data_IF_840078021973
#
_entry.id   IF_840078021973
#
_cell.length_a   1.000
_cell.length_b   1.000
_cell.length_c   1.000
_cell.angle_alpha   90.00
_cell.angle_beta   90.00
_cell.angle_gamma   90.00
#
_symmetry.space_group_name_H-M   'P 1'
#
loop_
_entity.id
_entity.type
_entity.pdbx_description
1 polymer ?
#
# COMPACT_ATOMS: atom_id res chain seq x y z
N UNK A 1 -7.45 17.27 20.31
CA UNK A 1 -8.43 16.19 21.26
C UNK A 1 -7.66 16.13 22.82
N UNK A 2 -9.29 16.47 23.93
CA UNK A 2 -8.52 15.75 25.45
C UNK A 2 -8.13 14.59 25.79
N UNK A 3 -6.68 14.06 25.94
CA UNK A 3 -6.22 12.91 26.42
C UNK A 3 -7.19 12.31 27.68
N UNK A 4 -7.03 11.11 27.90
CA UNK A 4 -7.70 10.30 29.03
C UNK A 4 -6.59 10.59 30.22
N UNK A 5 -5.50 10.91 29.90
CA UNK A 5 -4.39 11.22 30.92
C UNK A 5 -3.69 12.93 31.00
N UNK A 6 -4.60 13.77 30.71
CA UNK A 6 -4.18 14.88 30.63
C UNK A 6 -2.88 15.63 29.32
N UNK A 7 -2.71 14.80 28.48
CA UNK A 7 -2.18 14.80 27.16
C UNK A 7 -2.84 14.90 26.29
N UNK A 8 -2.34 16.19 25.42
CA UNK A 8 -3.47 16.19 24.12
C UNK A 8 -2.80 15.15 23.07
N UNK A 9 -3.22 13.71 22.52
CA UNK A 9 -3.30 13.10 21.57
C UNK A 9 -2.88 13.67 20.30
N UNK A 10 -1.76 13.69 19.83
CA UNK A 10 -1.56 14.04 18.41
C UNK A 10 -1.30 13.51 16.94
N UNK A 11 -2.21 13.72 16.25
CA UNK A 11 -1.95 12.62 15.28
C UNK A 11 -2.31 13.08 14.13
N UNK A 12 -1.50 14.51 14.08
CA UNK A 12 -1.86 14.93 12.54
C UNK A 12 -1.26 14.93 11.87
N UNK A 13 0.70 14.29 12.49
CA UNK A 13 1.52 13.99 11.44
C UNK A 13 1.14 12.23 10.80
N UNK A 14 0.45 11.45 11.53
CA UNK A 14 -0.11 10.03 11.11
C UNK A 14 -0.99 10.57 9.63
N UNK A 15 -2.50 11.14 10.45
CA UNK A 15 -2.58 11.73 9.28
C UNK A 15 -2.05 12.30 7.56
N UNK A 16 -1.17 13.23 8.03
CA UNK A 16 -0.23 14.10 6.63
C UNK A 16 0.29 12.98 6.37
N UNK A 17 1.29 11.94 7.13
CA UNK A 17 1.36 10.85 6.53
C UNK A 17 0.66 9.72 5.68
N UNK A 18 -0.37 9.24 5.74
CA UNK A 18 -1.98 8.80 5.29
C UNK A 18 -1.70 9.82 3.90
N UNK A 19 -2.40 11.00 4.16
CA UNK A 19 -2.91 12.20 2.85
C UNK A 19 -1.07 11.93 1.87
N UNK A 20 0.12 12.01 2.50
CA UNK A 20 1.45 12.12 1.72
C UNK A 20 1.67 10.57 0.67
N UNK A 21 1.00 9.47 1.52
CA UNK A 21 0.88 8.18 0.68
C UNK A 21 -0.33 8.03 -0.59
N UNK A 22 -1.14 8.89 0.02
CA UNK A 22 -2.22 8.97 -1.00
C UNK A 22 -1.44 9.69 -2.32
N UNK A 23 -1.02 10.82 -1.65
CA UNK A 23 -0.63 11.57 -3.12
C UNK A 23 0.35 11.16 -4.05
N UNK A 24 1.45 10.17 -3.22
CA UNK A 24 2.13 8.76 -3.95
C UNK A 24 1.37 8.20 -5.06
N UNK A 25 0.30 7.68 -4.53
CA UNK A 25 -0.62 7.02 -5.52
C UNK A 25 -0.63 7.34 -6.35
N UNK A 26 -1.55 8.36 -6.54
CA UNK A 26 -2.36 9.42 -7.27
C UNK A 26 -1.38 10.02 -8.15
N UNK A 27 -0.03 10.50 -7.63
CA UNK A 27 0.96 10.87 -8.68
C UNK A 27 1.51 9.99 -9.24
N UNK A 28 1.86 8.49 -8.78
CA UNK A 28 1.94 7.19 -9.60
C UNK A 28 0.81 6.71 -10.66
N UNK A 29 -0.33 6.50 -10.89
CA UNK A 29 -1.50 6.33 -11.25
C UNK A 29 -1.62 7.60 -13.01
N UNK A 30 -1.47 8.73 -12.16
CA UNK A 30 -1.21 9.70 -13.34
C UNK A 30 0.04 9.63 -14.17
N UNK A 31 1.02 9.20 -13.77
CA UNK A 31 2.14 8.59 -14.18
C UNK A 31 1.81 7.69 -15.55
N UNK A 32 1.42 6.68 -14.62
CA UNK A 32 1.19 5.35 -15.72
C UNK A 32 -0.07 5.38 -16.68
N UNK A 33 -0.93 6.48 -16.01
CA UNK A 33 -1.78 7.19 -17.55
C UNK A 33 -1.17 7.74 -18.52
N UNK A 34 -0.13 8.97 -18.41
CA UNK A 34 0.39 9.77 -18.78
C UNK A 34 1.49 9.37 -19.99
N UNK A 35 2.02 8.27 -19.31
CA UNK A 35 3.40 7.95 -19.90
C UNK A 35 2.82 6.49 -20.26
N UNK A 36 1.32 6.28 -20.09
CA UNK A 36 1.28 4.80 -20.88
C UNK A 36 1.65 3.64 -20.84
N UNK A 37 1.75 3.28 -19.37
CA UNK A 37 2.45 2.46 -18.59
C UNK A 37 2.29 1.24 -18.80
N UNK A 38 1.25 0.73 -19.00
CA UNK A 38 0.28 -0.59 -18.78
C UNK A 38 0.34 -0.86 -20.67
N UNK A 39 0.56 0.17 -21.69
CA UNK A 39 0.59 -0.30 -23.23
C UNK A 39 2.16 -0.74 -23.09
N UNK A 40 2.05 -1.57 -24.52
CA UNK A 40 3.94 -2.27 -24.66
C UNK A 40 3.45 -1.93 -26.31
N UNK A 41 4.67 -2.03 -27.02
CA UNK A 41 4.74 -2.22 -28.66
C UNK A 41 4.90 -3.61 -28.90
N UNK A 42 4.01 -3.58 -30.05
CA UNK A 42 4.02 -4.97 -30.48
C UNK A 42 4.11 -4.84 -31.87
N UNK A 43 5.78 -5.90 -32.41
CA UNK A 43 5.74 -5.92 -33.75
C UNK A 43 5.07 -6.85 -34.41
N UNK A 44 3.98 -6.23 -35.52
CA UNK A 44 3.14 -7.44 -35.94
C UNK A 44 3.73 -8.11 -37.20
N UNK A 45 3.45 -9.35 -37.33
CA UNK A 45 4.57 -10.10 -38.71
C UNK A 45 3.26 -9.73 -39.67
N UNK A 46 3.98 -9.13 -40.74
CA UNK A 46 3.04 -8.78 -42.39
C UNK A 46 2.13 -9.50 -42.24
N UNK A 47 2.15 -10.99 -42.15
CA UNK A 47 0.73 -11.76 -42.21
C UNK A 47 0.03 -11.67 -41.62
N UNK A 48 -0.20 -11.39 -40.18
CA UNK A 48 -0.90 -11.23 -39.12
C UNK A 48 -1.79 -9.54 -39.19
N UNK A 49 -1.25 -8.83 -40.11
CA UNK A 49 -1.68 -7.20 -39.86
C UNK A 49 -2.64 -6.79 -40.61
N UNK A 50 -3.37 -7.89 -41.52
CA UNK A 50 -4.71 -7.79 -41.66
C UNK A 50 -5.45 -8.51 -40.56
N UNK A 51 -5.33 -9.29 -40.09
CA UNK A 51 -5.91 -9.82 -38.64
C UNK A 51 -6.49 -8.89 -37.84
N UNK A 52 -4.52 -8.41 -37.17
CA UNK A 52 -5.26 -7.14 -36.13
C UNK A 52 -5.87 -6.07 -36.53
N UNK A 53 -6.00 -5.32 -37.66
CA UNK A 53 -7.12 -4.74 -38.03
C UNK A 53 -8.33 -4.78 -38.02
N UNK A 54 -8.64 -5.98 -37.88
CA UNK A 54 -10.00 -6.93 -38.33
C UNK A 54 -10.40 -6.68 -37.01
N UNK A 55 -11.43 -5.73 -36.78
CA UNK A 55 -12.38 -6.26 -35.63
C UNK A 55 -13.16 -7.51 -35.09
N UNK A 56 -12.96 -8.63 -35.76
CA UNK A 56 -12.98 -10.33 -35.86
C UNK A 56 -12.11 -10.97 -34.44
N UNK A 57 -11.10 -10.36 -34.80
CA UNK A 57 -9.67 -10.90 -33.81
C UNK A 57 -9.50 -9.97 -32.43
N UNK A 58 -9.78 -10.51 -31.07
CA UNK A 58 -9.46 -9.60 -29.81
C UNK A 58 -7.99 -9.90 -30.05
N UNK A 59 -7.50 -9.24 -28.33
CA UNK A 59 -6.25 -9.57 -27.93
C UNK A 59 -5.70 -10.49 -27.67
N UNK A 60 -6.75 -11.16 -27.20
CA UNK A 60 -6.52 -12.85 -26.41
C UNK A 60 -6.13 -13.92 -27.66
N UNK A 61 -6.89 -13.52 -28.92
CA UNK A 61 -6.64 -14.17 -29.84
C UNK A 61 -5.20 -14.01 -30.40
N UNK A 62 -5.03 -13.01 -30.50
CA UNK A 62 -3.42 -12.57 -30.68
C UNK A 62 -2.37 -12.83 -29.97
N UNK A 63 -2.59 -13.14 -28.22
CA UNK A 63 -2.22 -14.19 -27.35
C UNK A 63 -1.58 -15.06 -27.76
N UNK A 64 -2.89 -16.13 -28.65
CA UNK A 64 -2.61 -17.53 -28.61
C UNK A 64 -1.45 -17.63 -29.74
N UNK A 65 -1.41 -16.90 -30.95
CA UNK A 65 -0.82 -16.99 -31.82
C UNK A 65 0.32 -16.09 -32.00
N UNK A 66 1.03 -16.33 -31.08
CA UNK A 66 2.71 -15.69 -31.07
C UNK A 66 2.84 -14.17 -30.09
N UNK A 67 2.04 -13.77 -29.96
CA UNK A 67 2.29 -12.57 -29.09
C UNK A 67 1.96 -12.64 -27.93
N UNK A 68 1.67 -13.81 -26.78
CA UNK A 68 1.81 -14.39 -25.75
C UNK A 68 2.73 -13.28 -24.80
N UNK A 69 3.88 -12.95 -24.97
CA UNK A 69 4.89 -12.47 -23.87
C UNK A 69 4.73 -11.15 -23.80
N UNK A 70 4.17 -10.00 -24.98
CA UNK A 70 4.05 -8.87 -24.77
C UNK A 70 2.75 -8.48 -24.19
N UNK A 71 1.84 -9.35 -24.77
CA UNK A 71 -0.05 -9.35 -24.42
C UNK A 71 -0.11 -9.36 -22.51
N UNK A 72 0.92 -10.63 -22.20
CA UNK A 72 0.92 -11.09 -20.39
C UNK A 72 1.43 -9.92 -19.83
N UNK A 73 2.60 -8.94 -20.28
CA UNK A 73 3.17 -7.65 -20.21
C UNK A 73 2.22 -6.86 -20.10
N UNK A 74 1.64 -6.51 -20.95
CA UNK A 74 0.60 -5.57 -20.83
C UNK A 74 -0.15 -5.48 -19.85
N UNK A 75 -1.11 -6.77 -19.72
CA UNK A 75 -1.97 -7.27 -18.61
C UNK A 75 -1.84 -7.38 -17.21
N UNK A 76 0.04 -7.69 -17.17
CA UNK A 76 -0.07 -7.55 -15.56
C UNK A 76 -0.02 -6.26 -15.37
N UNK A 77 0.51 -5.55 -16.45
CA UNK A 77 0.62 -3.93 -15.70
C UNK A 77 -1.00 -3.61 -15.74
N UNK A 78 -1.63 -3.81 -16.72
CA UNK A 78 -3.08 -3.08 -16.28
C UNK A 78 -3.76 -3.96 -14.76
N UNK A 79 -3.59 -4.70 -14.49
CA UNK A 79 -4.18 -5.29 -13.22
C UNK A 79 -3.24 -4.77 -12.30
N UNK A 80 -2.16 -4.56 -12.34
CA UNK A 80 -1.18 -3.77 -10.95
C UNK A 80 -1.79 -2.70 -10.83
N UNK A 81 -2.10 -1.95 -12.02
CA UNK A 81 -2.55 -0.19 -11.80
C UNK A 81 -3.79 -0.21 -11.00
N UNK A 82 -4.97 -1.18 -11.63
CA UNK A 82 -5.88 -1.33 -11.62
C UNK A 82 -6.54 -1.62 -10.43
N UNK A 83 -5.36 -2.84 -9.82
CA UNK A 83 -5.88 -3.13 -7.93
C UNK A 83 -5.13 -1.89 -7.57
N UNK A 84 -4.27 -0.99 -7.44
CA UNK A 84 -3.76 0.01 -7.08
C UNK A 84 -4.78 1.25 -6.87
N UNK A 85 -5.38 1.60 -8.31
CA UNK A 85 -6.64 2.46 -7.73
C UNK A 85 -7.92 2.05 -6.99
N UNK A 86 -8.24 0.57 -6.98
CA UNK A 86 -9.20 0.24 -6.24
C UNK A 86 -9.03 0.63 -4.72
N UNK A 87 -7.53 -0.20 -4.09
CA UNK A 87 -6.52 -0.02 -3.12
C UNK A 87 -7.02 1.61 -2.91
N UNK A 88 -6.17 2.11 -3.30
CA UNK A 88 -6.39 3.67 -3.12
C UNK A 88 -7.27 4.60 -2.79
N UNK A 89 -8.32 3.95 -3.68
CA UNK A 89 -10.01 4.98 -3.56
C UNK A 89 -10.71 4.01 -1.79
N UNK A 90 -10.59 2.53 -1.78
CA UNK A 90 -10.89 2.19 -0.18
C UNK A 90 -10.64 2.69 0.95
N UNK A 91 -8.84 2.98 1.03
CA UNK A 91 -8.70 3.45 1.96
C UNK A 91 -8.78 4.93 2.56
N UNK A 92 -8.66 5.85 1.23
CA UNK A 92 -8.93 7.34 1.19
C UNK A 92 -10.37 7.57 2.07
N UNK A 93 -11.32 7.05 1.40
CA UNK A 93 -12.66 6.71 1.77
C UNK A 93 -12.64 6.21 3.60
N UNK A 94 -11.85 5.09 3.72
CA UNK A 94 -11.72 4.75 5.09
C UNK A 94 -11.08 5.77 5.88
N UNK A 95 -10.19 6.35 5.76
CA UNK A 95 -9.51 7.61 6.60
C UNK A 95 -10.68 8.66 6.21
N UNK A 96 -11.74 9.07 5.68
CA UNK A 96 -12.83 10.06 5.94
C UNK A 96 -13.85 9.94 6.97
N UNK A 97 -13.79 8.55 6.70
CA UNK A 97 -15.11 7.83 7.80
C UNK A 97 -14.20 8.08 9.43
N UNK A 98 -12.82 7.57 9.42
CA UNK A 98 -12.12 7.64 10.63
C UNK A 98 -12.22 8.92 11.15
N UNK A 99 -12.06 10.12 10.38
CA UNK A 99 -11.80 11.26 10.65
C UNK A 99 -13.26 11.60 11.42
N UNK A 100 -14.60 11.17 10.46
CA UNK A 100 -15.92 12.02 11.59
C UNK A 100 -16.09 10.61 12.37
N UNK A 101 -15.29 10.02 13.07
CA UNK A 101 -15.36 9.04 14.06
C UNK A 101 -16.74 7.63 13.67
N UNK A 102 -16.60 7.19 12.36
CA UNK A 102 -17.43 5.89 11.84
C UNK A 102 -16.39 4.88 11.96
N UNK A 103 -15.95 4.70 13.13
CA UNK A 103 -14.73 3.32 12.73
C UNK A 103 -15.35 2.47 12.20
N UNK A 104 -16.65 1.79 12.68
CA UNK A 104 -17.32 0.42 12.29
C UNK A 104 -17.16 0.56 10.63
N UNK A 105 -17.33 1.84 9.77
CA UNK A 105 -17.39 1.91 8.33
C UNK A 105 -15.95 2.08 8.22
N UNK A 106 -14.83 2.50 8.84
CA UNK A 106 -13.48 2.99 8.13
C UNK A 106 -13.27 1.27 8.63
N UNK A 107 -13.42 0.59 9.12
CA UNK A 107 -12.04 -0.85 9.77
C UNK A 107 -13.33 -1.30 8.18
N UNK A 108 -14.90 -1.17 8.03
CA UNK A 108 -14.92 -2.31 6.93
C UNK A 108 -14.69 -1.67 5.68
N UNK A 109 -14.46 -0.72 5.97
CA UNK A 109 -13.80 -0.33 4.11
C UNK A 109 -12.49 -0.71 4.03
N UNK A 110 -12.03 -0.67 4.94
CA UNK A 110 -10.21 -1.18 5.05
C UNK A 110 -10.18 -2.70 4.90
N UNK A 111 -10.91 -3.58 5.13
CA UNK A 111 -11.34 -5.06 4.67
C UNK A 111 -10.93 -5.75 3.74
N UNK A 112 -11.25 -4.61 2.43
CA UNK A 112 -11.02 -4.90 0.66
C UNK A 112 -9.81 -4.72 0.31
N UNK A 113 -9.32 -3.58 0.80
CA UNK A 113 -7.69 -3.19 0.13
C UNK A 113 -6.74 -3.76 1.24
N UNK A 114 -6.82 -4.31 2.34
CA UNK A 114 -5.79 -4.75 3.26
C UNK A 114 -5.74 -6.31 3.00
N UNK A 115 -6.83 -6.85 2.87
CA UNK A 115 -7.01 -8.37 2.69
C UNK A 115 -7.26 -8.86 1.68
N UNK A 116 -7.80 -7.97 0.81
CA UNK A 116 -7.86 -9.06 -0.56
C UNK A 116 -6.61 -7.93 -1.66
N UNK A 117 -7.15 -6.84 -2.08
CA UNK A 117 -6.44 -6.38 -3.37
C UNK A 117 -4.65 -6.29 -2.57
N UNK A 118 -4.34 -6.11 -1.56
CA UNK A 118 -2.84 -6.52 -1.47
C UNK A 118 -2.10 -7.84 -1.70
N UNK A 119 -3.37 -8.65 -0.68
CA UNK A 119 -2.86 -10.11 -0.94
C UNK A 119 -2.66 -10.43 -2.53
N UNK A 120 -3.70 -9.93 -3.32
CA UNK A 120 -3.56 -10.39 -5.06
C UNK A 120 -2.30 -9.66 -5.36
N UNK A 121 -1.80 -8.35 -5.25
CA UNK A 121 -0.56 -7.58 -5.50
C UNK A 121 0.50 -8.33 -4.88
N UNK A 122 0.32 -8.85 -3.92
CA UNK A 122 1.47 -9.57 -3.29
C UNK A 122 1.64 -10.92 -3.99
N UNK A 123 0.53 -11.38 -4.52
CA UNK A 123 0.80 -12.71 -5.32
C UNK A 123 1.20 -12.30 -6.70
N UNK A 124 0.97 -10.76 -7.28
CA UNK A 124 0.97 -10.89 -8.50
C UNK A 124 2.62 -10.34 -8.83
N UNK A 125 3.29 -9.81 -7.63
CA UNK A 125 4.28 -9.34 -7.63
C UNK A 125 5.35 -11.08 -7.12
N UNK A 126 4.98 -11.59 -6.95
CA UNK A 126 5.93 -12.81 -6.10
C UNK A 126 6.12 -14.02 -7.70
N UNK A 127 5.42 -13.62 -8.35
CA UNK A 127 5.00 -14.60 -9.36
C UNK A 127 5.46 -13.95 -10.55
N UNK A 128 5.39 -12.82 -10.77
CA UNK A 128 5.27 -11.63 -11.92
C UNK A 128 4.26 -12.57 -13.37
N UNK A 129 4.95 -12.34 -14.58
CA UNK A 129 4.47 -12.46 -15.89
C UNK A 129 3.34 -13.51 -15.67
N UNK A 130 4.23 -14.45 -14.91
CA UNK A 130 3.45 -16.07 -14.77
C UNK A 130 1.91 -16.45 -14.72
N UNK A 131 2.08 -14.84 -13.53
CA UNK A 131 0.74 -15.14 -12.78
C UNK A 131 -0.46 -14.56 -13.72
N UNK A 132 -0.50 -13.56 -14.98
CA UNK A 132 -1.48 -13.95 -15.86
C UNK A 132 -2.05 -15.04 -16.85
N UNK A 133 -0.80 -15.93 -17.67
CA UNK A 133 -1.29 -17.50 -17.85
C UNK A 133 -2.38 -18.24 -16.68
N UNK A 134 -1.44 -18.13 -15.42
CA UNK A 134 -2.73 -18.96 -14.42
C UNK A 134 -4.09 -18.22 -14.11
N UNK A 135 -3.94 -16.61 -14.44
CA UNK A 135 -5.16 -15.99 -14.05
C UNK A 135 -6.27 -16.65 -15.46
N UNK A 136 -5.73 -16.55 -16.36
CA UNK A 136 -7.11 -16.29 -17.57
C UNK A 136 -7.37 -18.14 -18.04
N UNK A 137 -6.15 -18.75 -17.21
CA UNK A 137 -6.91 -20.34 -17.85
C UNK A 137 -7.32 -20.89 -16.79
N UNK A 138 -7.37 -20.72 -15.31
CA UNK A 138 -8.00 -21.22 -14.36
C UNK A 138 -9.13 -20.49 -14.27
N UNK A 139 -10.00 -21.38 -13.28
CA UNK A 139 -11.65 -20.91 -12.76
C UNK A 139 -11.04 -19.72 -12.12
N UNK A 140 -11.75 -18.34 -12.29
CA UNK A 140 -11.86 -17.67 -11.37
C UNK A 140 -12.18 -17.86 -9.94
N UNK A 141 -12.74 -18.74 -9.08
CA UNK A 141 -12.89 -18.93 -7.96
C UNK A 141 -11.56 -19.54 -7.59
N UNK A 142 -10.77 -19.77 -8.27
CA UNK A 142 -9.23 -20.34 -7.56
C UNK A 142 -8.39 -18.73 -7.09
N UNK A 143 -9.14 -17.85 -7.44
CA UNK A 143 -8.43 -17.20 -6.77
C UNK A 143 -8.69 -16.05 -5.75
N UNK A 144 -9.82 -16.57 -5.09
CA UNK A 144 -11.01 -16.22 -4.21
C UNK A 144 -9.83 -16.54 -2.79
N UNK A 145 -9.98 -14.76 -1.88
CA UNK A 145 -8.76 -15.21 -1.04
C UNK A 145 -9.02 -16.30 0.01
N UNK A 146 -10.87 -16.32 -0.08
CA UNK A 146 -11.09 -17.29 1.15
C UNK A 146 -10.42 -18.67 1.31
N UNK A 147 -10.44 -19.20 -0.07
CA UNK A 147 -9.60 -20.81 -0.50
C UNK A 147 -8.32 -20.05 -0.76
N UNK A 148 -7.65 -19.52 -0.38
CA UNK A 148 -6.06 -19.35 0.36
C UNK A 148 -5.94 -19.81 1.12
N UNK A 149 -4.99 -21.03 1.60
CA UNK A 149 -5.18 -21.45 2.80
C UNK A 149 -3.97 -20.65 3.95
N UNK A 150 -3.68 -20.54 5.02
CA UNK A 150 -2.99 -20.16 5.79
C UNK A 150 -1.50 -20.44 5.62
N UNK A 151 -1.33 -21.37 5.28
CA UNK A 151 0.61 -21.64 4.96
C UNK A 151 1.02 -21.08 3.78
N UNK A 152 -0.08 -21.32 2.63
CA UNK A 152 -0.31 -20.51 1.31
C UNK A 152 0.13 -18.55 1.56
N UNK A 153 -1.09 -18.10 2.21
CA UNK A 153 -0.80 -16.70 2.49
C UNK A 153 0.64 -16.65 3.27
N UNK A 154 1.47 -17.48 4.13
CA UNK A 154 2.72 -17.28 4.91
C UNK A 154 3.46 -17.52 3.82
N UNK A 155 3.53 -18.13 2.81
CA UNK A 155 4.69 -18.70 1.58
C UNK A 155 4.72 -17.05 0.99
N UNK A 156 3.23 -16.70 0.24
CA UNK A 156 3.44 -15.66 -0.42
C UNK A 156 4.24 -14.09 0.91
N UNK A 157 3.30 -13.89 1.52
CA UNK A 157 4.18 -12.76 2.28
C UNK A 157 5.69 -12.76 2.62
N UNK A 158 6.19 -13.91 3.86
CA UNK A 158 7.58 -14.39 2.84
C UNK A 158 8.07 -13.93 1.99
N UNK A 159 7.55 -14.72 0.35
CA UNK A 159 8.66 -14.62 -0.44
C UNK A 159 8.36 -13.12 -1.10
N UNK A 160 7.46 -12.15 -1.03
CA UNK A 160 6.90 -11.11 -0.71
C UNK A 160 7.85 -9.81 -0.45
N UNK A 161 8.11 -10.01 0.97
CA UNK A 161 8.83 -9.30 2.13
C UNK A 161 10.48 -9.70 1.64
N UNK A 162 10.65 -10.68 1.55
CA UNK A 162 11.86 -11.47 1.07
C UNK A 162 12.91 -10.10 -0.42
N UNK A 163 11.48 -9.99 -1.06
CA UNK A 163 11.53 -9.31 -2.76
C UNK A 163 12.19 -8.13 -2.14
N UNK A 164 11.43 -7.60 -1.02
CA UNK A 164 11.44 -5.86 -1.05
C UNK A 164 12.22 -5.59 0.27
N UNK A 165 13.28 -6.43 0.55
CA UNK A 165 14.13 -6.69 1.97
C UNK A 165 13.45 -5.46 3.19
N UNK A 166 12.45 -5.52 3.32
CA UNK A 166 12.00 -4.81 4.61
C UNK A 166 11.39 -4.88 5.49
N UNK A 167 10.30 -5.68 5.32
CA UNK A 167 9.03 -6.10 6.19
C UNK A 167 9.63 -7.55 6.38
N UNK A 168 8.86 -8.17 7.49
CA UNK A 168 9.18 -9.93 7.63
C UNK A 168 7.48 -10.18 7.19
N UNK A 169 7.49 -11.36 6.74
CA UNK A 169 6.16 -11.91 6.26
C UNK A 169 5.11 -12.36 7.38
N UNK A 170 5.84 -12.39 8.71
CA UNK A 170 5.50 -12.74 9.88
C UNK A 170 4.42 -11.63 10.28
N UNK A 171 5.48 -10.73 10.28
CA UNK A 171 4.65 -9.53 10.68
C UNK A 171 3.24 -9.14 10.08
N UNK A 172 3.53 -8.90 8.80
CA UNK A 172 2.42 -8.35 8.08
C UNK A 172 1.21 -9.79 7.93
N UNK A 173 1.08 -11.23 8.52
CA UNK A 173 0.79 -11.75 8.37
C UNK A 173 -0.08 -12.11 9.65
N UNK A 174 0.99 -11.43 10.82
CA UNK A 174 0.13 -11.77 12.09
C UNK A 174 -0.70 -10.00 12.22
N UNK A 175 -0.53 -9.17 11.41
CA UNK A 175 -1.34 -7.80 11.41
C UNK A 175 -2.51 -7.80 10.55
N UNK A 176 -2.93 -9.15 9.63
CA UNK A 176 -3.77 -8.76 8.66
C UNK A 176 -4.76 -10.04 9.06
N UNK A 177 -4.01 -11.32 9.09
CA UNK A 177 -4.85 -12.51 9.01
C UNK A 177 -4.78 -13.77 10.28
N UNK A 178 -4.07 -13.20 11.39
CA UNK A 178 -3.49 -14.29 12.65
C UNK A 178 -4.86 -13.52 13.95
N UNK A 179 -5.79 -14.78 13.73
CA UNK A 179 -6.84 -14.33 14.48
C UNK A 179 -6.72 -14.21 16.32
N UNK A 180 -6.09 -14.71 16.18
CA UNK A 180 -4.98 -14.94 17.87
C UNK A 180 -3.91 -13.73 18.30
N UNK A 181 -4.30 -12.97 17.51
CA UNK A 181 -3.16 -11.68 17.90
C UNK A 181 -4.20 -10.84 18.37
N UNK A 182 -3.81 -10.06 19.10
CA UNK A 182 -4.57 -8.94 19.97
C UNK A 182 -4.55 -7.57 18.70
N UNK A 183 -3.39 -7.46 18.24
CA UNK A 183 -3.21 -6.12 17.28
C UNK A 183 -4.46 -6.81 15.38
N UNK A 184 -4.94 -7.79 15.60
CA UNK A 184 -5.12 -8.45 14.18
C UNK A 184 -6.30 -7.84 13.76
N UNK A 185 -6.17 -6.75 12.46
CA UNK A 185 -7.23 -6.83 11.69
C UNK A 185 -8.28 -7.45 11.57
N UNK A 186 -8.30 -9.05 11.31
CA UNK A 186 -9.48 -10.26 11.21
C UNK A 186 -10.50 -9.56 12.32
N UNK A 187 -10.05 -9.59 13.80
CA UNK A 187 -10.69 -9.68 14.64
C UNK A 187 -11.80 -8.64 14.41
N UNK A 188 -11.12 -7.62 14.11
CA UNK A 188 -12.14 -6.19 13.82
C UNK A 188 -12.87 -5.87 12.73
N UNK A 189 -12.65 -6.38 11.65
CA UNK A 189 -13.02 -6.99 10.57
C UNK A 189 -14.49 -7.84 10.59
N UNK A 190 -13.87 -8.87 11.25
CA UNK A 190 -14.86 -9.97 11.89
C UNK A 190 -16.61 -8.80 12.55
N UNK A 191 -16.12 -8.40 13.47
CA UNK A 191 -16.78 -7.29 14.37
C UNK A 191 -17.60 -6.18 13.50
N UNK A 192 -17.06 -5.52 12.99
CA UNK A 192 -17.31 -4.32 12.01
C UNK A 192 -18.34 -4.92 11.19
N UNK A 193 -18.61 -6.07 10.22
CA UNK A 193 -19.04 -6.58 9.55
C UNK A 193 -19.70 -7.42 9.83
N UNK A 194 -20.48 -7.89 11.29
CA UNK A 194 -21.28 -8.60 11.88
C UNK A 194 -21.68 -7.92 12.78
N UNK A 195 -23.50 -8.06 13.01
CA UNK A 195 -23.78 -7.82 14.33
C UNK A 195 -23.33 -8.50 15.53
N UNK A 196 -23.73 -9.86 15.39
CA UNK A 196 -23.53 -10.90 15.85
C UNK A 196 -22.39 -11.69 15.59
N UNK A 197 -20.85 -12.16 16.10
CA UNK A 197 -19.77 -13.51 15.63
C UNK A 197 -19.97 -14.02 16.57
N UNK A 198 -19.97 -15.50 15.58
CA UNK A 198 -19.99 -16.84 16.96
C UNK A 198 -18.58 -17.40 16.71
N UNK A 199 -17.51 -16.67 16.12
CA UNK A 199 -16.19 -17.28 16.05
C UNK A 199 -15.52 -17.71 17.40
N UNK A 200 -14.69 -18.78 17.79
CA UNK A 200 -14.02 -18.86 19.14
C UNK A 200 -13.53 -17.76 19.49
N UNK A 201 -12.61 -16.97 18.37
CA UNK A 201 -11.54 -16.34 18.97
C UNK A 201 -12.37 -14.53 19.31
N UNK A 202 -13.56 -14.63 18.86
CA UNK A 202 -14.09 -12.86 18.43
C UNK A 202 -15.21 -13.38 18.82
N UNK A 203 -15.77 -14.25 19.88
CA UNK A 203 -17.31 -14.01 19.48
C UNK A 203 -18.11 -12.91 20.65
N UNK A 204 -19.09 -12.37 20.06
CA UNK A 204 -20.02 -11.73 20.94
C UNK A 204 -20.18 -11.80 22.10
N UNK A 205 -20.02 -11.13 22.53
CA UNK A 205 -20.68 -11.79 24.40
C UNK A 205 -22.03 -11.97 24.64
N UNK A 206 -22.58 -12.61 25.37
CA UNK A 206 -23.72 -12.46 25.29
C UNK A 206 -24.39 -11.26 26.32
N UNK A 207 -25.48 -11.03 25.62
CA UNK A 207 -26.02 -10.26 25.76
C UNK A 207 -26.00 -8.70 25.18
N UNK A 208 -25.02 -8.72 24.20
CA UNK A 208 -24.17 -8.05 23.32
C UNK A 208 -23.79 -8.06 21.92
N UNK A 209 -23.92 -6.46 21.45
CA UNK A 209 -23.71 -6.56 20.15
C UNK A 209 -22.48 -5.77 19.30
N UNK A 210 -22.20 -6.53 18.56
CA UNK A 210 -20.76 -5.37 17.92
C UNK A 210 -21.35 -4.44 17.09
N UNK A 211 -21.56 -2.99 18.28
CA UNK A 211 -21.45 -1.87 17.56
C UNK A 211 -20.73 -1.03 18.21
N UNK A 212 -19.73 -0.51 17.55
CA UNK A 212 -18.94 0.50 17.87
C UNK A 212 -19.63 1.96 18.35
N UNK A 213 -19.48 2.38 19.30
CA UNK A 213 -20.30 3.69 20.32
C UNK A 213 -18.93 4.81 19.88
N UNK A 214 -18.71 5.80 19.41
CA UNK A 214 -17.99 6.70 19.64
C UNK A 214 -18.17 7.53 21.05
N UNK A 215 -17.79 6.74 22.36
CA UNK A 215 -17.46 7.66 23.49
C UNK A 215 -15.92 8.12 23.62
N UNK A 216 -16.13 9.54 24.49
CA UNK A 216 -14.78 10.05 24.03
C UNK A 216 -13.54 8.97 24.24
N UNK A 217 -13.52 7.73 25.12
CA UNK A 217 -12.65 6.72 25.63
C UNK A 217 -12.30 5.95 24.38
N UNK A 218 -13.23 5.41 23.47
CA UNK A 218 -13.33 4.59 22.38
C UNK A 218 -12.63 5.40 21.39
N UNK A 219 -13.39 6.65 21.19
CA UNK A 219 -12.84 7.66 19.94
C UNK A 219 -11.64 7.35 19.90
N UNK A 220 -10.45 8.00 20.97
CA UNK A 220 -9.41 7.76 21.34
C UNK A 220 -8.32 6.53 21.12
N UNK A 221 -9.30 5.26 21.65
CA UNK A 221 -8.32 4.15 21.22
C UNK A 221 -8.49 3.75 20.11
N UNK A 222 -9.81 3.91 19.16
CA UNK A 222 -9.75 3.66 17.89
C UNK A 222 -8.87 4.22 16.75
N UNK A 223 -8.95 5.81 17.40
CA UNK A 223 -7.91 6.41 16.45
C UNK A 223 -6.67 6.20 16.96
N UNK A 224 -6.07 5.95 17.47
CA UNK A 224 -4.58 5.70 17.78
C UNK A 224 -4.47 4.27 16.85
N UNK A 225 -5.43 3.23 17.12
CA UNK A 225 -5.62 2.05 16.60
C UNK A 225 -5.53 2.28 14.94
N UNK A 226 -6.40 2.98 14.67
CA UNK A 226 -6.40 3.08 13.00
C UNK A 226 -5.24 3.71 12.32
N UNK A 227 -4.79 4.65 12.92
CA UNK A 227 -3.43 5.65 12.78
C UNK A 227 -1.91 4.36 12.20
N UNK A 228 -1.68 3.86 13.42
CA UNK A 228 -0.82 3.15 13.67
C UNK A 228 -1.05 1.73 12.99
N UNK A 229 -2.50 1.33 12.66
CA UNK A 229 -2.46 0.16 11.36
C UNK A 229 -1.99 0.94 10.06
N UNK A 230 -2.56 1.46 9.99
CA UNK A 230 -2.82 2.39 8.65
C UNK A 230 -1.26 2.56 7.83
N UNK A 231 -0.93 3.39 8.82
CA UNK A 231 0.26 4.14 8.79
C UNK A 231 1.27 2.91 8.13
N UNK A 232 1.60 1.35 8.97
CA UNK A 232 2.16 0.45 8.75
C UNK A 232 2.29 -0.13 7.64
N UNK A 233 0.63 -0.17 7.27
CA UNK A 233 0.24 -0.83 6.04
C UNK A 233 0.19 -0.11 4.70
N UNK A 234 0.72 0.99 4.73
CA UNK A 234 0.68 2.08 3.99
C UNK A 234 2.00 2.19 3.49
N UNK A 235 3.01 2.21 4.48
CA UNK A 235 4.37 1.90 4.03
C UNK A 235 4.88 0.77 3.43
N UNK A 236 4.19 -0.18 4.13
CA UNK A 236 4.29 -1.62 3.41
C UNK A 236 4.02 -1.21 1.74
N UNK A 237 2.55 -0.82 1.28
CA UNK A 237 1.68 -1.32 -0.30
C UNK A 237 2.75 -0.07 -0.57
N UNK A 238 3.25 0.68 -0.68
CA UNK A 238 4.07 2.06 -1.12
C UNK A 238 4.79 1.30 -1.67
N UNK A 239 5.75 0.74 -0.54
CA UNK A 239 7.39 0.17 -0.60
C UNK A 239 7.19 -1.02 -1.74
N UNK A 240 5.95 -1.07 -1.77
CA UNK A 240 6.00 -2.80 -2.52
C UNK A 240 5.41 -2.09 -4.09
N UNK A 241 4.80 -1.09 -4.29
CA UNK A 241 4.44 -0.50 -5.49
C UNK A 241 5.58 -0.09 -5.92
N UNK A 242 6.60 0.75 -5.32
CA UNK A 242 7.78 1.54 -5.87
C UNK A 242 8.77 0.40 -6.37
N UNK A 243 8.49 -1.17 -5.59
CA UNK A 243 9.39 -1.94 -6.24
C UNK A 243 9.13 -2.17 -7.34
N UNK A 244 7.49 -2.67 -7.70
CA UNK A 244 6.95 -3.23 -8.42
C UNK A 244 7.36 -2.25 -9.71
N UNK A 245 7.51 -0.97 -9.83
CA UNK A 245 7.78 0.04 -10.64
C UNK A 245 8.97 -0.11 -11.38
N UNK A 246 10.25 0.26 -10.01
CA UNK A 246 11.17 -0.40 -10.61
C UNK A 246 11.78 -1.83 -11.25
N UNK A 247 11.13 -2.91 -10.98
CA UNK A 247 11.71 -4.16 -11.06
C UNK A 247 10.74 -4.24 -12.70
N UNK A 248 9.93 -3.53 -13.21
CA UNK A 248 9.20 -3.39 -14.32
C UNK A 248 10.06 -2.32 -15.62
N UNK A 249 11.03 -1.63 -14.43
CA UNK A 249 11.70 -0.35 -15.43
C UNK A 249 11.16 0.87 -15.49
N UNK A 250 9.60 1.06 -15.10
CA UNK A 250 9.08 2.24 -15.29
C UNK A 250 9.43 3.66 -14.76
N UNK A 251 10.33 3.43 -13.36
CA UNK A 251 11.25 3.92 -12.64
C UNK A 251 12.49 3.76 -12.80
N UNK A 252 13.69 4.66 -12.77
CA UNK A 252 14.99 4.74 -12.93
C UNK A 252 15.25 4.09 -10.97
N UNK A 253 16.61 3.68 -10.76
CA UNK A 253 17.19 3.49 -9.58
C UNK A 253 16.86 4.56 -8.72
N UNK A 254 17.69 5.68 -9.37
CA UNK A 254 17.18 6.90 -8.70
C UNK A 254 16.33 7.52 -8.24
N UNK A 255 15.27 7.13 -8.98
CA UNK A 255 13.76 7.82 -9.12
C UNK A 255 13.33 7.21 -7.52
N UNK A 256 13.35 5.51 -8.06
CA UNK A 256 13.26 4.84 -6.38
C UNK A 256 13.87 4.93 -5.07
N UNK A 257 15.30 5.13 -4.87
CA UNK A 257 15.86 5.26 -3.86
C UNK A 257 15.29 6.57 -3.27
N UNK A 258 15.17 7.88 -4.27
CA UNK A 258 14.67 9.44 -3.42
C UNK A 258 12.74 8.95 -3.39
N UNK A 259 12.26 8.48 -3.55
CA UNK A 259 10.68 8.22 -3.23
C UNK A 259 11.26 7.24 -2.18
N UNK A 260 12.00 6.33 -1.95
CA UNK A 260 11.88 5.61 -0.77
C UNK A 260 12.41 6.09 0.34
N UNK A 261 13.39 7.05 -0.20
CA UNK A 261 14.02 7.83 1.18
C UNK A 261 13.06 8.82 2.00
N UNK A 262 12.19 9.45 0.51
CA UNK A 262 10.86 10.47 1.27
C UNK A 262 10.09 9.98 2.06
N UNK A 263 9.26 8.58 1.50
CA UNK A 263 8.68 7.72 2.40
C UNK A 263 9.14 7.05 3.72
N UNK A 264 10.06 6.97 3.84
CA UNK A 264 10.62 6.48 5.07
C UNK A 264 10.69 7.63 5.76
N UNK A 265 11.22 8.61 5.55
CA UNK A 265 11.67 10.48 6.18
C UNK A 265 9.93 10.43 6.94
N UNK A 266 9.22 10.72 6.32
CA UNK A 266 8.02 11.12 6.01
C UNK A 266 7.11 10.05 7.80
N UNK A 267 7.54 8.31 7.22
CA UNK A 267 7.02 7.52 8.30
C UNK A 267 7.69 7.41 9.93
N UNK A 268 8.69 7.96 9.48
CA UNK A 268 9.71 8.43 10.95
C UNK A 268 9.24 9.65 11.73
N UNK A 269 8.39 10.55 11.28
CA UNK A 269 7.16 11.17 11.73
C UNK A 269 6.34 11.15 12.42
N UNK A 270 5.89 9.51 12.15
CA UNK A 270 4.24 9.16 12.93
C UNK A 270 4.86 9.15 14.75
N UNK A 271 3.69 8.66 14.64
CA UNK A 271 3.62 7.91 16.37
C UNK A 271 4.23 6.37 16.29
N UNK A 272 3.73 5.84 15.01
CA UNK A 272 4.19 4.44 14.91
C UNK A 272 5.80 3.97 14.37
N UNK A 273 6.27 5.36 14.13
CA UNK A 273 7.62 5.19 13.76
C UNK A 273 9.03 3.73 14.39
N UNK A 274 8.11 2.83 13.71
CA UNK A 274 9.20 1.27 14.02
C UNK A 274 10.22 1.37 13.48
N UNK A 275 10.62 2.26 12.72
CA UNK A 275 11.73 1.65 11.46
C UNK A 275 13.00 1.36 12.72
N UNK A 276 13.60 0.49 12.24
CA UNK A 276 14.93 -0.13 12.50
C UNK A 276 16.28 0.97 12.64
N UNK A 277 17.02 1.66 13.90
CA UNK A 277 17.39 2.59 13.63
C UNK A 277 18.71 2.77 12.88
N UNK A 278 19.33 1.42 12.14
CA UNK A 278 19.62 1.31 11.14
C UNK A 278 19.11 1.41 9.36
N UNK A 279 17.91 1.50 9.81
CA UNK A 279 17.01 2.13 8.01
C UNK A 279 17.46 3.45 8.43
N UNK A 280 16.65 3.88 9.65
CA UNK A 280 16.69 5.50 10.04
C UNK A 280 18.18 5.94 9.67
N UNK A 281 19.09 5.49 10.40
CA UNK A 281 20.35 6.04 9.47
C UNK A 281 21.03 5.82 8.18
N UNK A 282 20.20 5.19 7.65
CA UNK A 282 20.24 4.83 6.02
C UNK A 282 19.70 5.83 4.78
N UNK A 283 18.34 6.49 5.61
CA UNK A 283 17.28 7.11 4.62
C UNK A 283 18.27 8.38 4.74
N UNK A 284 18.96 8.84 2.92
CA UNK A 284 18.81 9.80 2.69
C UNK A 284 18.11 10.50 1.98
N UNK A 285 18.04 11.91 1.91
CA UNK A 285 17.18 13.05 1.18
C UNK A 285 17.87 13.89 -0.44
N UNK A 286 17.46 13.06 -1.38
CA UNK A 286 17.83 14.26 -2.72
C UNK A 286 17.11 16.11 -2.38
N UNK A 287 18.59 16.56 -2.74
CA UNK A 287 17.22 18.06 -2.58
C UNK A 287 16.58 18.34 -3.87
N UNK A 288 16.12 18.76 -4.19
CA UNK A 288 15.25 19.28 -5.36
C UNK A 288 15.62 20.35 -5.75
N UNK A 289 16.63 20.90 -5.33
CA UNK A 289 17.15 22.41 -5.79
C UNK A 289 18.60 22.09 -6.34
N UNK A 290 19.38 21.53 -6.02
CA UNK A 290 20.75 21.29 -6.19
C UNK A 290 21.68 19.98 -6.54
N UNK A 291 20.36 19.30 -6.00
CA UNK A 291 20.59 17.64 -6.30
C UNK A 291 21.63 16.89 -5.35
N UNK A 292 22.16 17.60 -4.51
CA UNK A 292 23.06 16.67 -3.30
C UNK A 292 21.99 16.17 -2.64
N UNK A 293 22.94 15.36 -1.52
CA UNK A 293 21.96 14.28 -1.10
C UNK A 293 22.43 14.96 0.94
N UNK A 294 21.30 14.71 1.48
CA UNK A 294 21.43 15.30 2.95
C UNK A 294 20.74 14.08 3.65
N UNK A 295 21.71 13.34 4.39
CA UNK A 295 21.32 12.48 5.82
C UNK A 295 20.35 12.77 6.60
N UNK A 296 19.50 11.97 7.19
CA UNK A 296 18.44 12.10 8.01
C UNK A 296 19.02 12.01 9.51
N UNK A 297 18.24 13.41 10.33
CA UNK A 297 18.96 13.20 11.56
C UNK A 297 17.80 12.90 12.67
N UNK A 298 18.05 12.80 13.62
CA UNK A 298 17.07 12.59 14.78
C UNK A 298 16.52 14.42 15.16
N UNK A 299 16.94 15.08 15.05
CA UNK A 299 16.97 16.58 15.30
C UNK A 299 15.89 17.25 13.95
N UNK A 300 16.17 16.27 13.19
CA UNK A 300 15.08 17.34 11.77
C UNK A 300 14.25 16.39 11.85
N UNK A 301 13.94 14.68 12.35
CA UNK A 301 12.73 13.80 12.80
C UNK A 301 12.35 15.15 13.94
N UNK A 302 12.45 15.24 15.10
CA UNK A 302 12.18 16.10 15.52
C UNK A 302 11.39 17.23 16.02
N UNK A 303 11.74 18.09 14.50
CA UNK A 303 11.63 19.26 14.29
C UNK A 303 10.31 19.22 13.30
N UNK A 304 10.19 18.64 12.67
CA UNK A 304 9.00 17.83 11.75
C UNK A 304 7.72 17.12 12.86
N UNK A 305 7.99 16.51 13.81
CA UNK A 305 6.92 16.06 14.75
C UNK A 305 6.33 17.58 15.61
N UNK A 306 6.90 18.43 15.61
CA UNK A 306 6.71 20.05 15.94
C UNK A 306 5.79 20.56 15.18
N UNK A 307 6.38 20.30 14.29
CA UNK A 307 6.18 21.72 12.98
C UNK A 307 4.46 20.85 12.22
N UNK A 308 4.54 19.95 12.47
CA UNK A 308 3.51 18.90 11.55
C UNK A 308 3.78 18.80 9.69
N UNK A 309 5.08 18.84 9.65
CA UNK A 309 5.40 19.14 8.07
C UNK A 309 6.68 18.00 8.02
N UNK A 310 6.58 17.37 6.24
CA UNK A 310 7.32 16.93 5.88
C UNK A 310 8.63 17.61 5.05
N UNK A 311 9.39 18.38 5.84
CA UNK A 311 10.48 19.67 5.84
C UNK A 311 11.70 19.07 6.14
N UNK A 312 13.25 19.27 4.97
CA UNK A 312 14.35 19.11 5.05
C UNK A 312 14.79 20.28 4.69
N UNK A 313 16.11 20.60 5.54
CA UNK A 313 17.00 21.66 5.09
C UNK A 313 18.69 21.01 4.05
N UNK A 314 18.20 21.53 2.97
CA UNK A 314 19.61 20.95 2.03
C UNK A 314 20.90 21.27 2.91
N UNK A 315 21.74 20.09 3.11
CA UNK A 315 23.24 20.60 4.07
C UNK A 315 24.16 21.41 3.27
N UNK A 316 23.51 21.72 1.69
CA UNK A 316 24.95 22.35 0.64
C UNK A 316 24.48 23.33 0.36
N UNK A 317 23.14 23.56 -0.29
CA UNK A 317 22.48 24.57 -0.93
C UNK A 317 21.34 25.28 0.41
N UNK A 318 21.43 24.75 1.77
CA UNK A 318 20.51 25.45 2.62
C UNK A 318 19.18 25.95 2.54
N UNK A 319 18.50 25.90 1.44
CA UNK A 319 17.22 25.69 0.92
C UNK A 319 16.27 24.95 1.79
N UNK A 320 15.18 24.98 2.21
CA UNK A 320 14.37 24.17 2.33
C UNK A 320 13.42 23.21 1.41
N UNK A 321 13.27 22.12 1.57
CA UNK A 321 12.50 21.12 0.36
C UNK A 321 11.46 20.39 1.20
N UNK A 322 10.22 20.37 0.36
CA UNK A 322 9.23 19.68 1.27
C UNK A 322 8.82 18.32 0.37
N UNK A 323 8.26 17.40 1.32
CA UNK A 323 7.94 16.07 0.37
C UNK A 323 6.25 16.05 0.75
N UNK A 324 5.83 16.21 -1.05
CA UNK A 324 5.05 16.36 -0.92
C UNK A 324 4.02 15.25 -2.16
N UNK A 325 4.65 14.16 -2.53
CA UNK A 325 4.30 13.25 -3.23
C UNK A 325 5.01 12.65 -4.03
N UNK A 326 5.06 11.71 -5.36
CA UNK A 326 5.84 11.05 -5.66
C UNK A 326 6.88 11.66 -6.86
N UNK A 327 7.65 11.71 -7.02
CA UNK A 327 8.87 12.10 -8.05
C UNK A 327 9.41 11.59 -9.10
N UNK A 328 8.92 11.67 -9.84
CA UNK A 328 9.24 10.91 -11.48
C UNK A 328 10.54 12.07 -11.92
N UNK A 329 11.77 11.41 -11.75
CA UNK A 329 12.71 12.17 -12.03
C UNK A 329 13.46 11.75 -13.55
#
# INVERSE_FOLDING_TARGET
MKAVNGEELDLENDYNYLMLCNDFIVDILKCADKYQWSSEKIDIKEKDIKKFNSSKYDIFYFREHGYATVINRSLYKHIVFSLVADYNIYVFDAINCALRYHFGTAFTLLRKPFKDDLLLLEMIYVKGYRFVPEFLNKPIKNFSIDKITKEEKKKILRKCCKKINFFTGKRMYDLRYEKSSKESLEKIWNKTSHIITNAKDYATEDGNLNIIFATEDIVEENLVYFYKVCCSVQLYFVTLLLNILKDEELISEECFNQNMGNLYFAFSCTLENDLPEEIVKSITLKCNNCGSITNITSKMINKNNKNKTFKYKCDHCKKESIINGFILS
#
